data_IF_605702964764
#
_entry.id   IF_605702964764
#
_cell.length_a   1.000
_cell.length_b   1.000
_cell.length_c   1.000
_cell.angle_alpha   90.00
_cell.angle_beta   90.00
_cell.angle_gamma   90.00
#
_symmetry.space_group_name_H-M   'P 1'
#
loop_
_entity.id
_entity.type
_entity.pdbx_description
1 polymer ?
#
# COMPACT_ATOMS: atom_id res chain seq x y z
N UNK A 1 -9.07 65.58 -8.88
CA UNK A 1 -7.61 65.64 -8.03
C UNK A 1 -7.39 64.30 -8.53
N UNK A 2 -6.08 63.90 -8.55
CA UNK A 2 -5.62 62.81 -9.16
C UNK A 2 -5.69 61.41 -8.45
N UNK A 3 -6.01 60.19 -8.65
CA UNK A 3 -6.47 59.16 -8.57
C UNK A 3 -4.83 58.42 -8.19
N UNK A 4 -4.52 58.42 -7.18
CA UNK A 4 -3.05 57.88 -6.46
C UNK A 4 -3.15 56.39 -6.72
N UNK A 5 -2.23 55.96 -7.92
CA UNK A 5 -1.93 54.75 -7.93
C UNK A 5 -1.20 53.52 -6.96
N UNK A 6 -1.62 54.05 -5.45
CA UNK A 6 -0.67 53.35 -4.83
C UNK A 6 -1.88 52.52 -4.25
N UNK A 7 -1.88 50.69 -5.36
CA UNK A 7 -2.21 49.50 -4.59
C UNK A 7 -2.42 48.61 -5.86
N UNK A 8 -1.95 49.13 -7.48
CA UNK A 8 -2.01 48.53 -8.65
C UNK A 8 -1.08 46.97 -8.43
N UNK A 9 -0.04 47.39 -7.79
CA UNK A 9 0.59 46.02 -7.61
C UNK A 9 0.61 45.22 -6.44
N UNK A 10 -0.20 45.21 -5.50
CA UNK A 10 -0.95 44.46 -4.13
C UNK A 10 -2.11 44.08 -5.11
N UNK A 11 -2.98 44.47 -6.04
CA UNK A 11 -3.69 43.46 -6.59
C UNK A 11 -3.13 42.57 -7.86
N UNK A 12 -2.18 43.48 -8.76
CA UNK A 12 -1.56 41.98 -9.66
C UNK A 12 -0.94 41.16 -8.67
N UNK A 13 -0.72 41.56 -7.63
CA UNK A 13 0.38 40.24 -6.89
C UNK A 13 -1.07 39.08 -6.38
N UNK A 14 -2.23 39.59 -6.15
CA UNK A 14 -2.97 38.79 -5.25
C UNK A 14 -3.74 37.76 -6.48
N UNK A 15 -3.97 38.43 -8.10
CA UNK A 15 -4.60 37.80 -9.06
C UNK A 15 -3.40 36.56 -9.34
N UNK A 16 -2.63 36.67 -9.38
CA UNK A 16 -1.04 35.74 -9.41
C UNK A 16 -0.96 34.87 -8.39
N UNK A 17 -1.29 35.21 -7.09
CA UNK A 17 -1.55 34.50 -6.11
C UNK A 17 -2.35 33.80 -6.05
N UNK A 18 -3.53 34.09 -6.11
CA UNK A 18 -5.07 33.15 -6.47
C UNK A 18 -4.92 32.32 -7.84
N UNK A 19 -3.92 32.35 -8.78
CA UNK A 19 -3.91 31.42 -9.53
C UNK A 19 -2.74 30.40 -9.05
N UNK A 20 -2.14 30.92 -8.82
CA UNK A 20 -0.55 30.22 -7.94
C UNK A 20 -0.46 29.09 -7.06
N UNK A 21 -1.86 29.60 -6.02
CA UNK A 21 -2.01 28.77 -4.63
C UNK A 21 -2.71 27.93 -5.18
N UNK A 22 -3.92 27.61 -5.98
CA UNK A 22 -4.78 26.15 -6.35
C UNK A 22 -3.91 25.33 -7.77
N UNK A 23 -3.48 25.96 -8.22
CA UNK A 23 -2.32 25.24 -8.95
C UNK A 23 -1.06 24.16 -7.92
N UNK A 24 -1.06 25.08 -6.45
CA UNK A 24 0.62 24.60 -5.39
C UNK A 24 -0.63 23.15 -5.36
N UNK A 25 -1.70 23.96 -4.66
CA UNK A 25 -2.26 22.40 -3.77
C UNK A 25 -3.02 21.47 -4.93
N UNK A 26 -3.35 21.59 -6.01
CA UNK A 26 -3.36 20.32 -7.01
C UNK A 26 -2.09 19.75 -6.85
N UNK A 27 -1.08 20.24 -7.29
CA UNK A 27 0.41 19.19 -7.88
C UNK A 27 0.50 18.65 -6.15
N UNK A 28 0.56 19.34 -5.18
CA UNK A 28 0.72 18.27 -3.99
C UNK A 28 -0.63 17.51 -3.94
N UNK A 29 -1.78 17.46 -4.04
CA UNK A 29 -2.84 16.55 -3.99
C UNK A 29 -2.34 15.22 -4.48
N UNK A 30 -1.87 15.27 -6.09
CA UNK A 30 -1.28 14.51 -6.99
C UNK A 30 -0.15 13.82 -6.08
N UNK A 31 0.49 14.54 -5.58
CA UNK A 31 2.01 13.58 -4.76
C UNK A 31 1.60 13.01 -3.85
N UNK A 32 0.71 13.61 -3.01
CA UNK A 32 -0.16 12.73 -1.88
C UNK A 32 -0.71 11.76 -2.46
N UNK A 33 -1.57 11.22 -3.65
CA UNK A 33 -1.93 10.29 -4.13
C UNK A 33 -1.46 8.99 -4.48
N UNK A 34 -0.16 10.18 -5.07
CA UNK A 34 1.06 9.08 -5.92
C UNK A 34 1.94 8.01 -4.51
N UNK A 35 2.41 9.53 -3.49
CA UNK A 35 2.55 8.61 -2.31
C UNK A 35 1.76 7.43 -1.24
N UNK A 36 0.66 7.64 -1.40
CA UNK A 36 -0.35 6.81 -0.83
C UNK A 36 -0.38 5.62 -1.49
N UNK A 37 -0.19 5.50 -2.99
CA UNK A 37 -0.29 3.85 -3.61
C UNK A 37 1.06 3.77 -3.57
N UNK A 38 2.09 3.95 -3.39
CA UNK A 38 3.24 3.63 -3.69
C UNK A 38 3.51 2.75 -1.65
N UNK A 39 3.26 3.70 -0.82
CA UNK A 39 3.04 2.84 0.72
C UNK A 39 2.26 2.31 0.71
N UNK A 40 1.13 1.79 0.18
CA UNK A 40 0.32 0.54 -0.02
C UNK A 40 0.91 -0.76 -0.48
N UNK A 41 1.52 -0.65 -1.81
CA UNK A 41 2.13 -1.18 -2.32
C UNK A 41 3.82 -1.67 -1.83
N UNK A 42 4.56 -0.58 -1.32
CA UNK A 42 5.39 -0.97 -0.44
C UNK A 42 5.32 -2.20 0.83
N UNK A 43 3.87 -1.71 1.17
CA UNK A 43 3.78 -2.69 2.48
C UNK A 43 2.83 -3.77 2.33
N UNK A 44 2.65 -3.84 1.03
CA UNK A 44 2.39 -5.24 0.85
C UNK A 44 3.18 -6.11 0.16
N UNK A 45 4.26 -5.51 -0.51
CA UNK A 45 5.41 -6.18 -1.05
C UNK A 45 5.94 -6.62 0.26
N UNK A 46 6.18 -5.95 1.36
CA UNK A 46 6.92 -6.79 2.67
C UNK A 46 6.27 -7.42 3.67
N UNK A 47 4.94 -7.50 3.58
CA UNK A 47 3.71 -8.94 3.14
C UNK A 47 4.31 -10.31 2.93
N UNK A 48 3.92 -9.73 1.47
CA UNK A 48 4.56 -11.10 0.56
C UNK A 48 5.87 -11.54 1.20
N UNK A 49 6.67 -10.52 1.12
CA UNK A 49 7.63 -11.83 1.52
C UNK A 49 8.24 -11.92 2.38
N UNK A 50 6.96 -11.24 4.25
CA UNK A 50 7.70 -12.18 4.90
C UNK A 50 6.98 -13.56 5.26
N UNK A 51 5.65 -13.44 4.53
CA UNK A 51 5.04 -14.67 4.08
C UNK A 51 5.85 -15.64 3.75
N UNK A 52 6.49 -15.45 2.45
CA UNK A 52 7.30 -15.96 1.96
C UNK A 52 8.61 -16.67 2.72
N UNK A 53 9.27 -15.84 3.77
CA UNK A 53 10.11 -15.90 5.01
C UNK A 53 9.55 -17.15 5.62
N UNK A 54 8.89 -17.28 5.73
CA UNK A 54 7.74 -18.23 6.53
C UNK A 54 8.14 -19.73 5.52
N UNK A 55 8.89 -20.26 5.10
CA UNK A 55 9.67 -21.56 4.73
C UNK A 55 9.79 -22.18 5.32
N UNK A 56 9.37 -23.57 5.00
CA UNK A 56 9.84 -24.31 6.20
C UNK A 56 11.64 -24.49 5.56
N UNK A 57 12.83 -24.16 6.55
CA UNK A 57 14.10 -23.92 6.19
C UNK A 57 14.68 -25.89 6.55
N UNK A 58 14.12 -26.74 7.10
CA UNK A 58 14.55 -27.76 7.29
C UNK A 58 13.95 -28.42 5.50
N UNK A 59 12.82 -28.43 5.28
CA UNK A 59 12.96 -29.13 3.85
C UNK A 59 13.76 -28.42 3.05
N UNK A 60 13.78 -26.93 2.74
CA UNK A 60 14.62 -26.27 2.22
C UNK A 60 16.32 -27.29 2.31
N UNK A 61 16.77 -27.35 3.26
CA UNK A 61 18.41 -27.78 3.96
C UNK A 61 18.33 -29.21 3.71
N UNK A 62 17.33 -30.11 3.78
CA UNK A 62 17.56 -31.30 3.70
C UNK A 62 17.31 -31.88 2.59
N UNK A 63 16.10 -31.05 1.67
CA UNK A 63 15.51 -31.43 0.38
C UNK A 63 15.82 -30.79 -0.90
N UNK A 64 16.00 -29.61 -0.52
CA UNK A 64 16.13 -28.34 -1.50
C UNK A 64 14.51 -28.18 -1.57
N UNK A 65 13.87 -28.66 -1.28
CA UNK A 65 12.20 -27.93 -1.58
C UNK A 65 12.00 -26.69 -0.48
N UNK A 66 10.97 -25.59 -1.29
CA UNK A 66 10.39 -24.30 -0.76
C UNK A 66 9.47 -24.95 -1.17
N UNK A 67 8.77 -25.28 0.41
CA UNK A 67 7.53 -25.93 0.90
C UNK A 67 6.78 -24.43 2.20
N UNK A 68 5.98 -24.13 2.04
CA UNK A 68 4.87 -23.12 2.72
C UNK A 68 4.54 -24.28 3.66
N UNK A 69 4.93 -25.06 4.75
CA UNK A 69 4.02 -25.96 5.68
C UNK A 69 2.72 -25.99 5.84
N UNK A 70 1.84 -26.69 4.90
CA UNK A 70 0.21 -26.64 4.52
C UNK A 70 -0.40 -25.94 5.87
N UNK A 71 -0.77 -24.77 5.68
CA UNK A 71 -1.71 -24.05 6.41
C UNK A 71 -3.02 -23.82 5.67
N UNK A 72 -3.91 -24.11 6.50
CA UNK A 72 -5.59 -24.02 5.73
C UNK A 72 -5.59 -22.52 5.04
N UNK A 73 -6.12 -22.41 3.81
CA UNK A 73 -6.03 -21.45 3.11
C UNK A 73 -6.34 -19.77 3.59
N UNK A 74 -7.34 -19.68 4.64
CA UNK A 74 -8.25 -19.04 5.91
C UNK A 74 -6.85 -18.65 6.80
N UNK A 75 -6.60 -19.77 6.98
CA UNK A 75 -5.02 -19.56 8.34
C UNK A 75 -3.96 -18.15 7.34
N UNK A 76 -3.54 -18.66 6.35
CA UNK A 76 -2.83 -17.86 5.56
C UNK A 76 -3.14 -16.21 5.28
N UNK A 77 -4.69 -16.29 4.61
CA UNK A 77 -5.44 -14.85 4.45
C UNK A 77 -5.13 -14.06 5.97
N UNK A 78 -5.47 -14.44 7.19
CA UNK A 78 -5.32 -14.04 8.36
C UNK A 78 -3.96 -13.65 8.67
N UNK A 79 -2.83 -14.44 8.50
CA UNK A 79 -1.34 -13.75 8.53
C UNK A 79 -1.14 -12.61 7.65
N UNK A 80 -1.74 -12.78 6.73
CA UNK A 80 -1.16 -11.74 5.87
C UNK A 80 -2.08 -10.42 5.75
N UNK A 81 -3.46 -10.76 6.19
CA UNK A 81 -3.79 -9.45 6.87
C UNK A 81 -3.42 -8.77 7.91
N UNK A 82 -3.10 -9.46 9.18
CA UNK A 82 -2.58 -9.12 10.33
C UNK A 82 -1.07 -8.12 9.97
N UNK A 83 -0.29 -8.75 9.05
CA UNK A 83 0.63 -8.28 8.52
C UNK A 83 0.72 -6.94 7.79
N UNK A 84 -0.12 -6.86 7.11
CA UNK A 84 -0.43 -5.72 6.02
C UNK A 84 -1.18 -4.63 6.97
N UNK A 85 -2.16 -4.90 7.68
CA UNK A 85 -2.74 -3.85 8.68
C UNK A 85 -1.96 -3.72 9.67
N UNK A 86 -0.37 -4.42 9.96
CA UNK A 86 0.62 -3.78 11.09
C UNK A 86 1.84 -3.07 10.05
N UNK A 87 2.08 -2.94 8.59
CA UNK A 87 2.96 -2.30 7.97
C UNK A 87 2.23 -1.14 7.45
N UNK A 88 0.62 -1.12 7.09
CA UNK A 88 0.00 0.15 7.02
C UNK A 88 -0.11 0.59 8.31
N UNK A 89 0.52 0.54 8.92
CA UNK A 89 0.07 1.25 10.77
C UNK A 89 -1.44 1.57 11.06
N UNK A 90 -2.53 0.66 10.39
CA UNK A 90 -3.73 0.88 10.92
C UNK A 90 -3.72 0.56 12.39
N UNK A 91 -3.00 0.63 13.11
CA UNK A 91 -3.12 0.28 15.02
C UNK A 91 -2.30 1.07 15.61
N UNK A 92 -1.18 1.19 15.37
CA UNK A 92 -0.21 1.93 16.21
C UNK A 92 -0.66 3.59 15.63
N UNK A 93 -1.81 3.84 16.64
CA UNK A 93 -1.92 5.39 17.45
C UNK A 93 -0.80 5.61 18.32
N UNK A 94 0.47 6.07 17.63
CA UNK A 94 1.34 6.90 18.14
C UNK A 94 1.60 7.85 18.38
N UNK A 95 1.63 8.53 19.74
CA UNK A 95 0.96 9.65 19.94
C UNK A 95 1.77 11.02 19.55
N UNK A 96 0.99 11.22 18.19
CA UNK A 96 1.26 12.50 17.50
C UNK A 96 1.73 12.32 16.03
N UNK A 97 1.54 10.90 15.38
CA UNK A 97 1.58 10.50 14.08
C UNK A 97 0.45 10.25 13.86
N UNK A 98 -0.20 11.38 12.92
CA UNK A 98 -1.70 11.01 12.12
C UNK A 98 -1.57 10.55 11.41
N UNK A 99 -2.21 9.49 11.24
CA UNK A 99 -2.31 8.83 9.99
C UNK A 99 -2.89 9.84 8.57
N UNK A 100 -1.77 10.22 7.60
CA UNK A 100 -2.40 11.07 6.61
C UNK A 100 -3.30 10.53 5.73
N UNK A 101 -3.46 9.27 5.84
CA UNK A 101 -4.28 8.28 4.70
C UNK A 101 -5.36 7.84 5.23
N UNK A 102 -5.46 7.23 5.80
CA UNK A 102 -6.68 6.67 6.82
C UNK A 102 -6.84 5.10 6.02
N UNK A 103 -5.49 4.48 5.85
CA UNK A 103 -5.69 3.04 5.19
C UNK A 103 -6.09 2.04 5.72
N UNK A 104 -7.25 1.50 4.79
CA UNK A 104 -8.75 0.59 5.29
C UNK A 104 -7.77 -0.69 4.44
N UNK A 105 -8.17 -1.94 5.37
CA UNK A 105 -7.75 -3.25 4.07
C UNK A 105 -9.33 -3.88 4.13
N UNK A 106 -9.41 -3.86 2.84
CA UNK A 106 -11.40 -4.26 2.83
C UNK A 106 -10.99 -5.92 2.76
N UNK A 107 -10.00 -6.03 1.79
CA UNK A 107 -10.02 -7.57 1.53
C UNK A 107 -8.78 -8.15 1.22
N UNK A 108 -8.10 -9.12 1.49
CA UNK A 108 -7.07 -9.69 1.12
C UNK A 108 -7.54 -11.20 0.73
N UNK A 109 -7.24 -11.41 -0.58
CA UNK A 109 -7.62 -12.83 -1.08
C UNK A 109 -6.15 -13.11 -1.66
N UNK A 110 -5.57 -14.62 -1.05
CA UNK A 110 -4.89 -14.98 -1.14
C UNK A 110 -4.65 -16.18 -2.30
N UNK A 111 -3.97 -15.78 -3.36
CA UNK A 111 -3.82 -16.61 -4.65
C UNK A 111 -2.65 -17.78 -4.22
N UNK A 112 -2.58 -19.00 -3.69
CA UNK A 112 -1.90 -20.47 -3.80
C UNK A 112 -1.40 -20.96 -5.55
N UNK A 113 0.13 -20.58 -5.31
CA UNK A 113 0.70 -21.22 -6.61
C UNK A 113 0.59 -22.74 -6.23
N UNK A 114 -0.14 -23.58 -6.44
CA UNK A 114 0.32 -25.41 -6.42
C UNK A 114 0.78 -25.58 -7.49
N UNK A 115 2.14 -26.76 -7.53
CA UNK A 115 2.81 -27.50 -8.15
C UNK A 115 1.42 -28.07 -9.28
N UNK A 116 2.06 -28.20 -10.67
CA UNK A 116 1.26 -28.95 -11.80
C UNK A 116 0.99 -30.20 -11.59
N UNK A 117 2.32 -30.84 -10.90
CA UNK A 117 2.01 -31.70 -10.07
C UNK A 117 0.89 -32.78 -9.08
N UNK A 118 0.06 -31.51 -8.62
CA UNK A 118 -0.88 -31.89 -7.66
C UNK A 118 -2.26 -32.74 -8.59
N UNK A 119 -3.21 -32.83 -8.77
CA UNK A 119 -3.97 -33.43 -9.19
C UNK A 119 -5.33 -32.61 -9.11
N UNK A 120 -5.47 -31.62 -7.92
CA UNK A 120 -6.33 -31.11 -7.82
C UNK A 120 -6.17 -29.73 -8.69
N UNK A 121 -4.52 -28.88 -9.24
CA UNK A 121 -5.19 -28.13 -9.92
C UNK A 121 -5.22 -28.41 -11.14
N UNK A 122 -4.95 -29.52 -11.94
CA UNK A 122 -5.40 -30.30 -13.14
C UNK A 122 -6.83 -30.21 -13.30
N UNK A 123 -7.77 -30.98 -12.21
CA UNK A 123 -9.38 -30.29 -11.85
C UNK A 123 -9.65 -29.27 -12.20
N UNK A 124 -9.02 -27.92 -11.52
CA UNK A 124 -9.46 -26.65 -11.49
C UNK A 124 -8.84 -25.74 -12.90
N UNK A 125 -8.28 -26.57 -13.90
CA UNK A 125 -7.88 -25.94 -15.83
C UNK A 125 -9.19 -26.69 -16.47
N UNK A 126 -9.63 -27.96 -16.46
CA UNK A 126 -10.60 -28.55 -16.77
C UNK A 126 -11.70 -28.31 -17.02
N UNK A 127 -12.54 -27.56 -15.83
CA UNK A 127 -13.97 -26.91 -15.43
C UNK A 127 -13.84 -25.53 -15.62
#
# INVERSE_FOLDING_TARGET
MLFKPRGSITIFLCIILAVLIPLSCMLIDITRYSLAKKQAKTALKICTESVLATYDRQLKEQYGLFAICPRDVESMEKEIYELLSRNLNTESAVDGFTDLYEFKVLSVDAIPFYNYSEPFVLQQQVS
#
